data_IF_166518501857
#
_entry.id   IF_166518501857
#
_cell.length_a   1.000
_cell.length_b   1.000
_cell.length_c   1.000
_cell.angle_alpha   90.00
_cell.angle_beta   90.00
_cell.angle_gamma   90.00
#
_symmetry.space_group_name_H-M   'P 1'
#
loop_
_entity.id
_entity.type
_entity.pdbx_description
1 polymer ?
#
# COMPACT_ATOMS: atom_id res chain seq x y z
N UNK A 1 -27.91 8.87 7.92
CA UNK A 1 -28.28 9.07 6.37
C UNK A 1 -27.67 7.68 5.65
N UNK A 2 -28.82 7.17 5.68
CA UNK A 2 -28.53 4.90 5.03
C UNK A 2 -28.88 5.32 3.24
N UNK A 3 -27.27 5.35 2.79
CA UNK A 3 -27.50 5.40 1.17
C UNK A 3 -26.55 3.73 0.94
N UNK A 4 -27.52 3.07 -0.03
CA UNK A 4 -26.45 1.59 -0.81
C UNK A 4 -25.23 2.59 -1.33
N UNK A 5 -24.33 1.50 -1.42
CA UNK A 5 -23.37 1.22 -1.92
C UNK A 5 -23.11 1.35 -3.25
N UNK A 6 -24.41 1.08 -4.04
CA UNK A 6 -24.73 1.25 -5.52
C UNK A 6 -25.39 2.24 -6.12
N UNK A 7 -26.55 2.99 -5.02
CA UNK A 7 -26.93 4.27 -4.84
C UNK A 7 -25.42 5.51 -5.16
N UNK A 8 -24.87 5.55 -4.17
CA UNK A 8 -23.33 6.35 -4.01
C UNK A 8 -22.44 5.80 -5.41
N UNK A 9 -22.48 4.66 -6.14
CA UNK A 9 -21.51 4.77 -6.97
C UNK A 9 -22.48 5.23 -8.61
N UNK A 10 -23.87 4.99 -8.71
CA UNK A 10 -24.46 6.18 -10.00
C UNK A 10 -24.23 7.50 -9.52
N UNK A 11 -24.54 8.01 -8.49
CA UNK A 11 -24.26 9.24 -8.09
C UNK A 11 -22.45 9.95 -8.74
N UNK A 12 -22.05 8.55 -8.65
CA UNK A 12 -20.67 9.38 -8.97
C UNK A 12 -20.35 9.18 -10.26
N UNK A 13 -20.63 8.19 -11.01
CA UNK A 13 -20.64 7.55 -12.10
C UNK A 13 -21.60 9.42 -12.74
N UNK A 14 -22.27 9.43 -12.47
CA UNK A 14 -22.98 10.36 -13.47
C UNK A 14 -22.17 11.81 -13.42
N UNK A 15 -21.11 11.72 -12.63
CA UNK A 15 -20.44 13.14 -12.74
C UNK A 15 -19.57 13.57 -14.16
N UNK A 16 -19.49 14.70 -14.51
CA UNK A 16 -18.42 14.30 -16.04
C UNK A 16 -17.02 14.15 -15.44
N UNK A 17 -16.33 13.46 -16.65
CA UNK A 17 -14.78 12.97 -16.78
C UNK A 17 -14.27 13.34 -15.31
N UNK A 18 -13.55 14.52 -16.06
CA UNK A 18 -12.95 15.00 -15.10
C UNK A 18 -13.21 15.45 -13.01
N UNK A 19 -14.45 15.55 -13.32
CA UNK A 19 -15.07 15.38 -11.71
C UNK A 19 -14.98 14.18 -10.89
N UNK A 20 -14.76 12.83 -11.53
CA UNK A 20 -14.69 11.89 -11.18
C UNK A 20 -13.15 11.34 -10.36
N UNK A 21 -12.51 12.12 -10.79
CA UNK A 21 -11.16 12.03 -10.03
C UNK A 21 -10.98 12.60 -8.72
N UNK A 22 -11.39 13.47 -8.42
CA UNK A 22 -11.52 13.72 -6.77
C UNK A 22 -12.08 13.10 -6.00
N UNK A 23 -13.59 12.00 -6.23
CA UNK A 23 -14.46 11.39 -5.17
C UNK A 23 -13.27 10.21 -5.06
N UNK A 24 -12.83 10.10 -6.69
CA UNK A 24 -11.69 8.49 -6.39
C UNK A 24 -10.30 8.62 -6.05
N UNK A 25 -10.03 9.68 -5.84
CA UNK A 25 -8.72 10.40 -4.82
C UNK A 25 -8.91 10.32 -3.43
N UNK A 26 -9.93 10.78 -3.03
CA UNK A 26 -10.73 10.87 -1.98
C UNK A 26 -10.75 9.66 -1.44
N UNK A 27 -11.59 8.42 -1.80
CA UNK A 27 -11.75 7.55 -1.42
C UNK A 27 -10.36 6.63 -1.07
N UNK A 28 -9.32 6.98 -1.89
CA UNK A 28 -8.14 6.00 -1.93
C UNK A 28 -7.41 6.41 -1.04
N UNK A 29 -7.48 7.65 -0.54
CA UNK A 29 -7.34 8.56 0.75
C UNK A 29 -7.36 8.03 1.95
N UNK A 30 -9.02 7.48 2.11
CA UNK A 30 -9.78 7.08 2.93
C UNK A 30 -9.50 5.24 3.50
N UNK A 31 -8.99 4.93 2.28
CA UNK A 31 -8.35 3.28 2.89
C UNK A 31 -6.92 3.70 2.99
N UNK A 32 -6.59 3.68 4.22
CA UNK A 32 -5.62 3.72 4.86
C UNK A 32 -4.95 2.15 5.29
N UNK A 33 -3.83 2.31 4.76
CA UNK A 33 -3.37 0.53 5.33
C UNK A 33 -3.12 0.70 6.23
N UNK A 34 -2.37 1.63 7.00
CA UNK A 34 -2.43 1.72 8.42
C UNK A 34 -3.65 1.17 9.48
N UNK A 35 -5.09 1.20 8.92
CA UNK A 35 -6.24 1.54 9.18
C UNK A 35 -6.65 -0.37 9.19
N UNK A 36 -6.56 -0.90 7.77
CA UNK A 36 -6.73 -2.21 7.93
C UNK A 36 -4.85 -3.15 8.57
N UNK A 37 -5.79 -3.32 9.78
CA UNK A 37 -5.13 -4.11 11.03
C UNK A 37 -4.77 -5.26 10.65
N UNK A 38 -5.41 -5.60 9.04
CA UNK A 38 -4.65 -6.91 8.53
C UNK A 38 -2.89 -6.82 8.11
N UNK A 39 -3.01 -6.16 7.07
CA UNK A 39 -2.23 -5.37 6.51
C UNK A 39 -1.04 -5.17 7.71
N UNK A 40 -0.90 -4.17 8.45
CA UNK A 40 -0.75 -3.79 9.63
C UNK A 40 0.41 -5.46 10.41
N UNK A 41 -0.84 -6.24 10.60
CA UNK A 41 -0.07 -7.56 11.38
C UNK A 41 1.13 -8.28 10.30
N UNK A 42 0.50 -8.27 9.02
CA UNK A 42 1.42 -9.44 8.47
C UNK A 42 2.78 -8.50 8.37
N UNK A 43 2.72 -6.92 8.31
CA UNK A 43 4.80 -6.27 7.84
C UNK A 43 4.99 -6.28 8.87
N UNK A 44 4.14 -6.85 10.55
CA UNK A 44 4.55 -7.03 11.76
C UNK A 44 5.44 -8.33 12.05
N UNK A 45 5.06 -9.28 11.65
CA UNK A 45 4.94 -10.69 11.52
C UNK A 45 6.13 -10.52 9.95
N UNK A 46 6.14 -10.02 9.26
CA UNK A 46 7.12 -10.09 8.51
C UNK A 46 8.38 -9.32 8.70
N UNK A 47 8.00 -8.37 9.26
CA UNK A 47 9.60 -7.69 9.94
C UNK A 47 10.21 -8.26 11.46
N UNK A 48 9.48 -8.43 11.83
CA UNK A 48 9.95 -9.53 13.31
C UNK A 48 10.61 -10.83 12.64
N UNK A 49 10.15 -11.45 11.39
CA UNK A 49 10.83 -13.08 10.99
C UNK A 49 12.34 -12.41 10.01
N UNK A 50 12.35 -11.13 9.48
CA UNK A 50 13.84 -10.75 8.85
C UNK A 50 14.63 -10.39 9.54
N UNK A 51 14.16 -9.74 10.78
CA UNK A 51 14.85 -9.34 12.06
C UNK A 51 15.57 -10.29 12.43
N UNK A 52 14.72 -11.77 12.68
CA UNK A 52 14.86 -12.58 13.42
C UNK A 52 16.31 -13.73 12.62
N UNK A 53 16.07 -13.31 11.13
CA UNK A 53 17.03 -14.46 10.07
C UNK A 53 18.59 -13.24 10.48
N UNK A 54 18.12 -12.13 10.37
CA UNK A 54 19.47 -11.28 10.21
C UNK A 54 20.15 -11.75 11.55
N UNK A 55 19.51 -11.76 12.69
CA UNK A 55 20.12 -12.06 14.00
C UNK A 55 20.92 -13.61 13.87
N UNK A 56 20.05 -14.36 13.44
CA UNK A 56 20.58 -16.07 13.44
C UNK A 56 21.72 -16.00 12.40
N UNK A 57 21.74 -15.27 11.37
CA UNK A 57 23.18 -15.35 10.30
C UNK A 57 22.27 -15.79 8.64
N UNK A 58 20.96 -15.95 9.04
CA UNK A 58 20.39 -16.80 7.64
C UNK A 58 20.53 -15.60 6.68
N UNK A 59 20.50 -14.61 6.94
CA UNK A 59 20.65 -13.18 5.98
C UNK A 59 21.43 -12.65 6.37
N UNK A 60 22.44 -12.32 5.21
CA UNK A 60 22.92 -10.99 5.85
C UNK A 60 22.37 -9.57 5.01
N UNK A 61 23.18 -8.46 5.58
CA UNK A 61 22.37 -6.66 5.69
C UNK A 61 22.97 -6.66 4.25
N UNK A 62 22.95 -6.05 3.53
CA UNK A 62 23.34 -5.22 2.22
C UNK A 62 23.01 -3.56 2.74
N UNK A 63 24.09 -2.67 2.17
CA UNK A 63 23.78 -0.85 2.31
C UNK A 63 22.62 -0.60 1.34
N UNK A 64 22.31 0.47 1.35
CA UNK A 64 20.78 1.27 1.04
C UNK A 64 21.57 1.58 -0.45
N UNK A 65 22.52 1.96 -0.46
CA UNK A 65 23.28 2.49 -1.91
C UNK A 65 23.73 0.84 -3.10
N UNK A 66 24.04 -0.02 -2.22
CA UNK A 66 24.27 -1.76 -2.74
C UNK A 66 23.15 -1.83 -3.23
N UNK A 67 21.78 -1.96 -2.76
CA UNK A 67 20.40 -2.47 -3.21
C UNK A 67 19.78 -1.45 -3.79
N UNK A 68 19.92 0.32 -4.09
CA UNK A 68 19.60 0.52 -5.15
C UNK A 68 20.11 0.72 -6.18
N UNK A 69 21.62 0.52 -6.19
CA UNK A 69 22.12 0.08 -7.60
C UNK A 69 21.90 -1.40 -7.91
N UNK A 70 21.37 -2.11 -7.58
CA UNK A 70 20.92 -3.39 -7.90
C UNK A 70 19.54 -2.68 -8.48
N UNK A 71 18.54 -2.50 -8.30
CA UNK A 71 17.60 -2.18 -8.56
C UNK A 71 17.82 -1.24 -9.78
N UNK A 72 18.77 -0.12 -10.25
CA UNK A 72 18.66 0.62 -10.96
C UNK A 72 19.35 -0.47 -12.21
N UNK A 73 20.05 -1.41 -11.97
CA UNK A 73 20.32 -2.26 -13.02
C UNK A 73 19.26 -3.21 -13.60
N UNK A 74 18.30 -3.00 -13.16
CA UNK A 74 17.08 -4.13 -13.57
C UNK A 74 16.21 -3.14 -14.70
N UNK A 75 16.11 -1.77 -14.54
CA UNK A 75 15.61 -1.11 -15.11
C UNK A 75 16.24 -0.21 -16.09
N UNK A 76 16.31 -1.29 -16.95
CA UNK A 76 16.98 -1.30 -18.49
C UNK A 76 15.94 -1.46 -19.82
#
# INVERSE_FOLDING_TARGET
>A
MNFTVEQITEAVLAFPGEARAVPADRLAESLDPLEDGYIRQFWVAEARTRRDEVRNGAVGIISVQEALGCVRGLVV
#
